data_IF_690085368680
#
_entry.id   IF_690085368680
#
_cell.length_a   1.000
_cell.length_b   1.000
_cell.length_c   1.000
_cell.angle_alpha   90.00
_cell.angle_beta   90.00
_cell.angle_gamma   90.00
#
_symmetry.space_group_name_H-M   'P 1'
#
loop_
_entity.id
_entity.type
_entity.pdbx_description
1 polymer ?
#
# COMPACT_ATOMS: atom_id res chain seq x y z
N UNK A 1 18.95 -29.15 -0.87
CA UNK A 1 17.39 -28.03 -0.46
C UNK A 1 17.77 -27.15 0.40
N UNK A 2 18.19 -26.32 -0.33
CA UNK A 2 18.12 -25.32 0.62
C UNK A 2 16.88 -24.28 0.77
N UNK A 3 15.99 -24.83 1.76
CA UNK A 3 14.72 -24.36 1.62
C UNK A 3 14.49 -22.98 2.13
N UNK A 4 15.03 -21.97 2.36
CA UNK A 4 15.25 -20.95 2.82
C UNK A 4 15.77 -19.66 2.28
N UNK A 5 15.96 -19.11 1.50
CA UNK A 5 16.87 -17.59 1.25
C UNK A 5 16.21 -16.77 1.53
N UNK A 6 14.98 -16.93 1.85
CA UNK A 6 14.27 -16.06 3.25
C UNK A 6 14.25 -16.00 4.43
N UNK A 7 15.03 -14.90 4.75
CA UNK A 7 14.94 -15.18 6.21
C UNK A 7 14.18 -14.37 7.30
N UNK A 8 13.85 -14.70 8.89
CA UNK A 8 12.96 -14.09 9.47
C UNK A 8 12.88 -12.24 9.17
N UNK A 9 13.87 -11.77 9.33
CA UNK A 9 13.91 -10.41 9.13
C UNK A 9 13.39 -9.91 7.56
N UNK A 10 13.77 -10.46 6.78
CA UNK A 10 13.43 -9.89 5.36
C UNK A 10 11.48 -10.25 5.31
N UNK A 11 11.22 -10.95 6.05
CA UNK A 11 9.38 -11.54 6.37
C UNK A 11 9.09 -9.97 7.27
N UNK A 12 10.09 -9.87 8.84
CA UNK A 12 9.29 -8.57 9.18
C UNK A 12 9.78 -7.81 8.54
N UNK A 13 10.43 -7.15 8.01
CA UNK A 13 10.84 -5.64 6.61
C UNK A 13 9.58 -5.77 5.99
N UNK A 14 9.48 -6.91 5.11
CA UNK A 14 8.14 -6.89 3.73
C UNK A 14 6.79 -6.64 4.66
N UNK A 15 6.74 -7.06 5.86
CA UNK A 15 5.24 -6.95 6.61
C UNK A 15 5.36 -5.48 7.18
N UNK A 16 6.27 -4.90 7.89
CA UNK A 16 5.96 -3.72 7.55
C UNK A 16 6.37 -2.48 7.24
N UNK A 17 6.89 -2.99 5.89
CA UNK A 17 6.45 -1.88 4.62
C UNK A 17 5.19 -1.86 3.73
N UNK A 18 4.86 -3.31 4.30
CA UNK A 18 3.33 -3.37 3.57
C UNK A 18 2.33 -2.54 4.63
N UNK A 19 2.69 -2.54 5.55
CA UNK A 19 1.61 -2.11 6.99
C UNK A 19 1.89 -0.37 6.54
N UNK A 20 3.04 -0.07 6.30
CA UNK A 20 3.49 1.49 5.64
C UNK A 20 2.43 2.10 4.96
N UNK A 21 2.76 0.98 3.37
CA UNK A 21 1.86 1.03 2.56
C UNK A 21 0.07 1.85 2.29
N UNK A 22 -0.35 0.52 2.99
CA UNK A 22 -1.68 0.67 3.66
C UNK A 22 -2.22 1.89 4.60
N UNK A 23 -1.45 2.49 5.41
CA UNK A 23 -1.68 3.45 6.42
C UNK A 23 -1.80 4.43 5.75
N UNK A 24 -0.31 4.59 4.86
CA UNK A 24 -0.06 5.82 4.06
C UNK A 24 -1.65 6.16 2.62
N UNK A 25 -1.78 4.96 2.05
CA UNK A 25 -3.38 4.95 0.97
C UNK A 25 -3.92 5.69 2.12
N UNK A 26 -4.58 4.84 2.80
CA UNK A 26 -5.62 4.88 3.55
C UNK A 26 -5.98 6.57 4.03
N UNK A 27 -4.68 7.06 4.85
CA UNK A 27 -4.57 8.46 5.07
C UNK A 27 -4.94 9.32 3.48
N UNK A 28 -4.60 9.29 2.94
CA UNK A 28 -4.83 9.58 1.43
C UNK A 28 -6.10 9.93 1.14
N UNK A 29 -6.62 8.57 1.29
CA UNK A 29 -8.02 8.41 0.51
C UNK A 29 -9.56 9.32 1.40
N UNK A 30 -9.08 9.07 3.00
CA UNK A 30 -9.14 9.99 3.73
C UNK A 30 -9.53 11.82 3.51
N UNK A 31 -7.89 11.87 3.42
CA UNK A 31 -8.45 13.00 3.12
C UNK A 31 -8.64 13.54 2.22
N UNK A 32 -8.90 12.78 0.99
CA UNK A 32 -9.01 13.47 -0.82
C UNK A 32 -11.01 13.19 -0.52
N UNK A 33 -11.26 12.78 0.34
CA UNK A 33 -13.23 12.32 0.79
C UNK A 33 -13.37 11.34 -0.54
N UNK A 34 -12.18 10.49 -0.78
CA UNK A 34 -12.31 9.27 -1.67
C UNK A 34 -14.13 8.61 -1.38
N UNK A 35 -14.62 7.99 -2.44
CA UNK A 35 -15.81 6.96 -2.37
C UNK A 35 -15.23 5.92 -2.14
N UNK A 36 -16.08 4.78 -1.55
CA UNK A 36 -15.79 3.39 -1.29
C UNK A 36 -15.38 2.93 -2.00
N UNK A 37 -14.91 2.88 -3.33
CA UNK A 37 -14.36 1.99 -4.36
C UNK A 37 -13.08 1.64 -3.59
N UNK A 38 -11.93 2.76 -3.79
CA UNK A 38 -10.31 2.87 -3.64
C UNK A 38 -10.31 1.95 -2.13
N UNK A 39 -11.71 2.14 -1.40
CA UNK A 39 -11.05 1.37 -0.21
C UNK A 39 -10.96 -0.15 -0.30
N UNK A 40 -11.97 -0.68 -1.09
CA UNK A 40 -12.32 -1.64 -1.40
C UNK A 40 -10.68 -2.15 -2.46
N UNK A 41 -10.23 -1.18 -3.10
CA UNK A 41 -9.24 -1.61 -4.28
C UNK A 41 -8.18 -1.93 -2.93
N UNK A 42 -8.24 -1.26 -2.14
CA UNK A 42 -6.74 -1.24 -1.49
C UNK A 42 -7.03 -2.61 -0.33
N UNK A 43 -8.13 -3.23 0.19
CA UNK A 43 -8.48 -4.61 0.62
C UNK A 43 -7.93 -5.58 0.02
N UNK A 44 -8.67 -5.42 -1.34
CA UNK A 44 -8.50 -6.68 -2.68
C UNK A 44 -6.99 -6.86 -2.95
N UNK A 45 -6.43 -5.59 -2.96
CA UNK A 45 -4.87 -5.53 -3.50
C UNK A 45 -4.21 -4.89 -2.84
N UNK A 46 -3.46 -5.83 -2.09
CA UNK A 46 -2.65 -5.31 -0.58
C UNK A 46 -1.57 -4.28 -1.15
N UNK A 47 -0.90 -4.57 -2.18
CA UNK A 47 0.51 -3.87 -3.26
C UNK A 47 0.07 -2.73 -3.77
N UNK A 48 -0.72 -3.49 -4.98
CA UNK A 48 -0.88 -2.76 -6.15
C UNK A 48 -2.29 -1.40 -5.49
N UNK A 49 -2.55 -2.11 -4.95
CA UNK A 49 -3.69 -1.04 -4.60
C UNK A 49 -3.60 0.55 -3.65
N UNK A 50 -2.86 0.38 -2.52
CA UNK A 50 -2.18 1.33 -2.19
C UNK A 50 -1.07 2.20 -2.60
N UNK A 51 -0.11 1.54 -3.66
CA UNK A 51 0.47 2.09 -4.84
C UNK A 51 -0.04 2.90 -5.89
N UNK A 52 -1.22 2.77 -6.15
CA UNK A 52 -1.98 3.21 -7.19
C UNK A 52 -2.78 4.23 -6.96
N UNK A 53 -2.90 3.99 -5.37
CA UNK A 53 -3.89 5.85 -4.77
C UNK A 53 -2.58 6.58 -4.10
N UNK A 54 -1.14 6.05 -3.57
CA UNK A 54 0.04 7.06 -3.61
C UNK A 54 0.38 7.67 -5.20
N UNK A 55 0.49 6.76 -6.07
CA UNK A 55 0.93 7.61 -7.45
C UNK A 55 -0.33 8.28 -8.08
N UNK A 56 -1.45 8.10 -8.15
CA UNK A 56 -2.49 9.00 -8.28
C UNK A 56 -2.48 10.48 -7.48
N UNK A 57 -2.65 10.30 -6.44
CA UNK A 57 -2.64 11.13 -5.30
C UNK A 57 -1.14 12.09 -6.00
N UNK A 58 0.06 11.90 -6.13
CA UNK A 58 1.23 12.51 -6.83
C UNK A 58 0.85 12.97 -7.68
N UNK A 59 0.51 12.65 -8.82
CA UNK A 59 0.47 12.70 -10.02
C UNK A 59 -0.89 14.05 -10.15
N UNK A 60 -1.84 13.91 -9.07
CA UNK A 60 -2.60 15.29 -9.25
C UNK A 60 -1.92 16.61 -8.48
N UNK A 61 -1.30 16.34 -7.98
CA UNK A 61 -0.16 17.11 -7.15
C UNK A 61 0.80 18.01 -7.87
N UNK A 62 0.96 17.44 -9.01
CA UNK A 62 2.24 17.84 -9.93
C UNK A 62 1.46 18.54 -11.34
N UNK A 63 0.04 18.51 -11.63
CA UNK A 63 -0.81 18.97 -12.50
C UNK A 63 -1.42 20.04 -11.68
#
# INVERSE_FOLDING_TARGET
>A
MNILIITPFQILFAGIMTMALYISAIMILLKTKSGILPYFIVILFPIIGPLGILFGNYNKKIK
#
